data_IF_173460730034
#
_entry.id   IF_173460730034
#
_cell.length_a   1.000
_cell.length_b   1.000
_cell.length_c   1.000
_cell.angle_alpha   90.00
_cell.angle_beta   90.00
_cell.angle_gamma   90.00
#
_symmetry.space_group_name_H-M   'P 1'
#
loop_
_entity.id
_entity.type
_entity.pdbx_description
1 polymer ?
#
# COMPACT_ATOMS: atom_id res chain seq x y z
N UNK A 1 23.58 -21.00 -9.90
CA UNK A 1 22.25 -20.29 -10.87
C UNK A 1 21.41 -20.40 -10.19
N UNK A 2 20.76 -19.56 -9.06
CA UNK A 2 20.01 -19.72 -7.84
C UNK A 2 18.72 -19.15 -8.91
N UNK A 3 17.72 -20.18 -8.15
CA UNK A 3 16.20 -19.22 -9.09
C UNK A 3 15.94 -18.77 -7.67
N UNK A 4 16.52 -17.91 -7.05
CA UNK A 4 15.39 -17.40 -5.86
C UNK A 4 14.50 -16.52 -7.07
N UNK A 5 13.78 -16.53 -7.62
CA UNK A 5 12.36 -16.35 -7.95
C UNK A 5 12.04 -14.84 -7.08
N UNK A 6 12.53 -13.69 -6.82
CA UNK A 6 12.14 -12.49 -6.04
C UNK A 6 10.74 -12.38 -6.22
N UNK A 7 10.03 -12.90 -4.95
CA UNK A 7 8.95 -12.98 -4.87
C UNK A 7 7.68 -11.46 -5.04
N UNK A 8 8.36 -10.47 -4.98
CA UNK A 8 8.06 -9.52 -5.22
C UNK A 8 7.68 -9.09 -6.64
N UNK A 9 8.69 -9.51 -7.00
CA UNK A 9 8.69 -9.45 -8.77
C UNK A 9 7.52 -10.35 -9.27
N UNK A 10 7.84 -11.61 -9.15
CA UNK A 10 6.47 -12.39 -9.18
C UNK A 10 5.39 -12.44 -9.05
N UNK A 11 4.69 -11.26 -8.38
CA UNK A 11 3.56 -10.66 -7.49
C UNK A 11 3.34 -9.85 -8.65
N UNK A 12 4.35 -8.52 -9.16
CA UNK A 12 4.15 -7.67 -10.10
C UNK A 12 4.05 -8.64 -11.66
N UNK A 13 4.67 -9.53 -11.87
CA UNK A 13 4.48 -10.46 -13.23
C UNK A 13 2.67 -10.90 -13.03
N UNK A 14 2.35 -11.50 -12.53
CA UNK A 14 1.25 -12.24 -11.93
C UNK A 14 0.09 -11.37 -12.19
N UNK A 15 0.07 -10.24 -11.52
CA UNK A 15 -0.63 -8.93 -12.09
C UNK A 15 -1.12 -8.19 -12.93
N UNK A 16 0.10 -7.97 -13.84
CA UNK A 16 0.37 -7.11 -14.78
C UNK A 16 0.08 -7.85 -16.15
N UNK A 17 -0.07 -7.33 -17.59
CA UNK A 17 -0.44 -7.94 -18.95
C UNK A 17 1.14 -8.18 -19.12
N UNK A 18 1.68 -9.22 -19.68
CA UNK A 18 2.51 -9.69 -20.56
C UNK A 18 3.35 -8.83 -20.98
N UNK A 19 4.56 -8.92 -20.58
CA UNK A 19 5.62 -7.62 -21.44
C UNK A 19 5.50 -6.13 -21.14
N UNK A 20 4.53 -5.80 -20.36
CA UNK A 20 3.63 -4.51 -20.07
C UNK A 20 4.75 -3.91 -19.11
N UNK A 21 5.56 -4.70 -17.96
CA UNK A 21 5.80 -4.21 -16.84
C UNK A 21 7.37 -3.04 -17.31
N UNK A 22 7.07 -1.69 -16.72
CA UNK A 22 8.61 -1.32 -16.84
C UNK A 22 8.58 -0.61 -15.51
N UNK A 23 9.76 -1.79 -14.95
CA UNK A 23 10.43 -0.97 -13.60
C UNK A 23 11.35 0.38 -13.22
N UNK A 24 10.81 1.10 -12.48
CA UNK A 24 11.64 2.10 -12.11
C UNK A 24 12.46 2.07 -11.04
N UNK A 25 13.27 2.83 -11.07
CA UNK A 25 14.49 3.02 -9.48
C UNK A 25 15.00 1.95 -9.81
N UNK A 26 15.27 1.09 -10.43
CA UNK A 26 15.82 0.18 -10.26
C UNK A 26 17.23 -0.48 -9.23
N UNK A 27 18.32 0.51 -9.70
CA UNK A 27 19.92 0.44 -9.22
C UNK A 27 19.49 1.66 -7.95
N UNK A 28 18.36 2.13 -7.55
CA UNK A 28 18.46 2.13 -6.05
C UNK A 28 18.99 1.75 -4.77
N UNK A 29 19.58 1.71 -3.90
CA UNK A 29 20.18 0.79 -2.93
C UNK A 29 19.36 1.73 -1.42
N UNK A 30 20.00 0.92 -0.66
CA UNK A 30 19.44 1.33 1.22
C UNK A 30 20.66 2.49 0.72
N UNK A 31 20.28 3.50 2.20
CA UNK A 31 21.10 4.66 2.59
C UNK A 31 22.43 3.95 3.45
N UNK A 32 23.52 4.22 3.42
CA UNK A 32 24.30 3.89 4.43
C UNK A 32 24.58 4.92 5.52
N UNK A 33 24.56 3.97 6.80
CA UNK A 33 24.37 4.01 7.87
C UNK A 33 25.62 3.94 8.87
N UNK A 34 25.54 4.05 10.06
CA UNK A 34 27.22 3.46 11.00
C UNK A 34 27.09 2.07 11.50
N UNK A 35 25.53 1.33 11.10
CA UNK A 35 25.38 0.31 11.42
C UNK A 35 25.65 -1.18 10.27
N UNK A 36 26.69 -0.20 9.37
CA UNK A 36 27.31 -1.11 8.55
C UNK A 36 26.30 -1.64 7.25
N UNK A 37 25.20 -1.29 7.24
CA UNK A 37 24.74 -1.80 6.07
C UNK A 37 25.14 -1.96 4.56
N UNK A 38 26.34 -0.94 4.38
CA UNK A 38 26.98 -0.96 2.74
C UNK A 38 27.60 -2.40 2.67
N UNK A 39 27.55 -3.42 3.28
CA UNK A 39 28.15 -4.57 3.21
C UNK A 39 26.51 -5.37 2.79
N UNK A 40 25.40 -4.92 2.84
CA UNK A 40 24.47 -5.48 2.23
C UNK A 40 23.41 -4.69 1.24
N UNK A 41 23.93 -4.13 0.60
CA UNK A 41 23.55 -2.80 -0.38
C UNK A 41 23.01 -3.84 -1.33
N UNK A 42 21.53 -4.43 -0.99
CA UNK A 42 20.42 -4.74 -2.25
C UNK A 42 20.23 -4.07 -3.10
N UNK A 43 19.88 -4.44 -4.57
CA UNK A 43 18.94 -3.67 -5.27
C UNK A 43 17.91 -3.22 -4.88
N UNK A 44 17.09 -1.80 -5.51
CA UNK A 44 16.02 -2.14 -5.01
C UNK A 44 15.31 -1.71 -3.72
N UNK A 45 15.93 -1.53 -2.82
CA UNK A 45 16.12 -1.56 -1.42
C UNK A 45 14.77 -1.87 -0.65
N UNK A 46 14.43 -3.51 -1.12
CA UNK A 46 13.44 -3.66 -0.83
C UNK A 46 12.35 -3.64 -0.93
N UNK A 47 12.31 -2.69 -2.19
CA UNK A 47 10.71 -2.35 -2.88
C UNK A 47 10.92 -2.39 -4.59
N UNK A 48 10.00 -3.24 -5.23
CA UNK A 48 10.06 -3.18 -6.47
C UNK A 48 9.14 -1.74 -7.10
N UNK A 49 9.62 -1.31 -7.63
CA UNK A 49 8.03 -0.13 -8.36
C UNK A 49 8.30 -0.29 -9.60
N UNK A 50 7.26 0.36 -10.37
CA UNK A 50 6.89 0.53 -12.08
C UNK A 50 5.49 0.88 -12.06
N UNK A 51 5.52 0.57 -13.64
CA UNK A 51 4.18 0.63 -14.05
C UNK A 51 3.95 -0.44 -15.12
N UNK A 52 2.51 -0.76 -15.33
CA UNK A 52 2.12 -1.63 -16.23
C UNK A 52 1.13 -1.36 -16.87
N UNK A 53 0.73 -2.71 -17.55
CA UNK A 53 -0.84 -2.27 -17.78
C UNK A 53 -1.94 -3.39 -17.57
N UNK A 54 -2.92 -3.60 -17.17
CA UNK A 54 -4.00 -4.78 -16.65
C UNK A 54 -5.23 -3.89 -17.80
N UNK A 55 -5.27 -5.45 -18.84
CA UNK A 55 -6.16 -5.54 -19.37
C UNK A 55 -6.56 -3.80 -20.53
N UNK A 56 -5.06 -3.28 -20.45
CA UNK A 56 -5.03 -2.67 -21.32
C UNK A 56 -5.29 -1.08 -20.51
N UNK A 57 -5.15 -1.00 -19.37
CA UNK A 57 -5.26 -0.02 -18.39
C UNK A 57 -3.50 0.08 -17.80
N UNK A 58 -3.33 1.60 -17.73
CA UNK A 58 -2.24 1.96 -17.10
C UNK A 58 -2.57 1.73 -15.71
N UNK A 59 -1.78 1.19 -14.47
CA UNK A 59 -1.38 1.14 -13.33
C UNK A 59 -0.04 1.31 -12.76
N UNK A 60 0.00 2.15 -11.53
CA UNK A 60 1.34 1.84 -11.23
C UNK A 60 1.23 1.15 -9.93
N UNK A 61 2.67 0.04 -9.87
CA UNK A 61 2.51 -0.81 -8.77
C UNK A 61 3.80 -0.42 -8.13
N UNK A 62 3.97 -0.97 -6.93
CA UNK A 62 4.77 -1.38 -5.72
C UNK A 62 4.80 -2.66 -5.36
N UNK A 63 5.53 -3.60 -4.87
CA UNK A 63 5.38 -4.72 -4.06
C UNK A 63 6.63 -4.67 -3.24
N UNK A 64 6.90 -5.13 -2.03
CA UNK A 64 7.88 -5.16 -1.23
C UNK A 64 8.16 -6.29 -1.24
N UNK A 65 9.47 -6.83 -0.97
CA UNK A 65 10.69 -8.13 -0.78
C UNK A 65 10.82 -8.15 0.51
N UNK A 66 10.32 -9.22 1.16
CA UNK A 66 10.79 -9.81 3.03
C UNK A 66 12.40 -10.06 2.84
N UNK A 67 12.65 -10.96 1.76
CA UNK A 67 14.09 -11.30 1.59
C UNK A 67 14.87 -10.10 1.36
N UNK A 68 14.67 -8.76 1.39
CA UNK A 68 15.81 -7.61 1.39
C UNK A 68 15.01 -6.99 2.34
N UNK A 69 16.25 -6.98 3.97
CA UNK A 69 16.15 -6.67 4.96
C UNK A 69 14.46 -6.49 5.84
N UNK A 70 14.11 -8.13 5.62
CA UNK A 70 12.45 -8.00 6.39
C UNK A 70 11.73 -7.03 5.07
N UNK A 71 11.77 -6.64 4.29
CA UNK A 71 11.13 -5.75 3.77
C UNK A 71 10.54 -4.11 4.30
N UNK A 72 11.72 -4.12 5.46
CA UNK A 72 11.59 -3.17 6.26
C UNK A 72 11.81 -1.75 5.29
N UNK A 73 11.16 -0.49 5.71
CA UNK A 73 10.75 0.75 5.70
C UNK A 73 11.91 1.55 5.94
N UNK A 74 12.75 1.75 4.85
CA UNK A 74 14.29 2.78 5.36
C UNK A 74 13.29 4.18 4.11
N UNK A 75 14.70 5.28 4.42
CA UNK A 75 14.27 6.37 3.59
C UNK A 75 14.38 6.09 2.14
N UNK A 76 15.13 5.41 1.24
CA UNK A 76 15.25 5.22 0.50
C UNK A 76 14.16 4.22 -0.55
N UNK A 77 13.61 3.25 0.29
CA UNK A 77 12.37 2.71 -0.02
C UNK A 77 11.19 3.28 0.02
N UNK A 78 11.15 4.32 1.40
CA UNK A 78 9.95 5.17 1.24
C UNK A 78 9.94 6.22 -0.27
N UNK A 79 10.69 6.87 -0.46
CA UNK A 79 10.99 7.67 -1.65
C UNK A 79 10.98 7.05 -2.70
N UNK A 80 11.24 5.83 -3.17
CA UNK A 80 10.34 5.13 -4.32
C UNK A 80 9.47 5.27 -4.09
N UNK A 81 8.85 4.82 -3.38
CA UNK A 81 7.08 4.58 -3.04
C UNK A 81 6.25 6.06 -3.24
N UNK A 82 7.26 7.02 -2.75
CA UNK A 82 6.73 8.28 -3.22
C UNK A 82 6.76 8.94 -4.11
N UNK A 83 7.77 8.75 -4.93
CA UNK A 83 7.97 8.78 -6.41
C UNK A 83 6.97 8.32 -7.25
N UNK A 84 6.70 7.44 -6.57
CA UNK A 84 5.46 5.98 -7.23
C UNK A 84 3.72 6.61 -7.46
N UNK A 85 3.74 7.28 -6.47
CA UNK A 85 2.71 8.01 -5.92
C UNK A 85 2.05 9.29 -7.06
N UNK A 86 3.98 10.14 -6.48
CA UNK A 86 3.72 11.34 -7.51
C UNK A 86 3.62 11.29 -8.90
N UNK A 87 4.07 9.71 -9.45
CA UNK A 87 3.70 10.03 -11.14
C UNK A 87 2.19 9.09 -11.09
N UNK A 88 1.91 8.90 -9.88
CA UNK A 88 0.29 8.20 -10.58
C UNK A 88 -0.53 9.09 -10.52
N UNK A 89 -0.38 10.14 -9.65
CA UNK A 89 -1.10 11.26 -9.07
C UNK A 89 -1.06 12.32 -10.45
N UNK A 90 0.02 12.49 -11.56
CA UNK A 90 0.18 13.20 -12.10
C UNK A 90 -0.91 12.56 -13.66
N UNK A 91 -0.70 11.56 -13.67
CA UNK A 91 -1.10 10.93 -15.03
C UNK A 91 -3.19 10.67 -14.48
N UNK A 92 -2.97 10.51 -12.91
CA UNK A 92 -4.31 10.28 -12.49
C UNK A 92 -4.80 8.17 -13.15
N UNK A 93 -3.84 7.24 -12.90
CA UNK A 93 -3.33 6.17 -13.09
C UNK A 93 -3.44 5.73 -11.45
N UNK A 94 -4.21 4.51 -11.40
CA UNK A 94 -4.58 3.78 -10.11
C UNK A 94 -3.38 2.94 -9.79
N UNK A 95 -3.26 3.34 -8.55
CA UNK A 95 -1.88 3.15 -7.41
C UNK A 95 -2.06 1.25 -6.34
N UNK A 96 -1.40 0.65 -7.14
CA UNK A 96 -1.58 -1.31 -6.65
C UNK A 96 -0.18 -1.51 -5.43
N UNK A 97 -0.48 -1.93 -4.28
CA UNK A 97 0.45 -1.93 -3.35
C UNK A 97 0.57 -3.29 -2.99
N UNK A 98 1.62 -4.53 -2.90
CA UNK A 98 1.80 -5.40 -2.24
C UNK A 98 2.75 -4.71 -1.23
N UNK A 99 2.13 -5.55 0.26
CA UNK A 99 2.98 -5.10 1.50
C UNK A 99 3.56 -6.18 2.08
N UNK A 100 4.15 -6.35 2.23
CA UNK A 100 5.02 -7.84 2.83
C UNK A 100 6.53 -7.18 3.31
N UNK A 101 6.36 -6.73 4.82
CA UNK A 101 7.39 -5.68 5.46
C UNK A 101 7.22 -6.13 6.94
N UNK A 102 8.50 -6.31 7.67
CA UNK A 102 8.96 -5.95 9.03
C UNK A 102 8.54 -5.03 9.95
N UNK A 103 8.23 -4.05 9.45
CA UNK A 103 8.25 -2.80 10.00
C UNK A 103 9.24 -1.57 9.18
N UNK A 104 9.24 -0.48 10.61
CA UNK A 104 10.53 0.64 10.24
C UNK A 104 11.63 -0.52 10.28
N UNK A 105 12.73 0.12 9.56
CA UNK A 105 14.17 -0.24 9.56
C UNK A 105 15.21 0.34 10.78
N UNK A 106 15.30 -0.15 11.69
CA UNK A 106 15.86 0.91 13.01
C UNK A 106 17.11 1.11 12.99
N UNK A 107 17.63 0.59 11.92
CA UNK A 107 19.21 0.94 11.38
C UNK A 107 19.28 2.36 11.24
N UNK A 108 18.07 3.13 10.46
CA UNK A 108 17.83 4.29 10.00
C UNK A 108 17.40 5.08 10.98
N UNK A 109 16.98 4.52 12.30
CA UNK A 109 15.76 5.49 13.01
C UNK A 109 15.17 6.08 12.84
N UNK A 110 14.94 7.67 13.48
CA UNK A 110 13.71 8.56 12.91
C UNK A 110 13.64 8.99 11.57
N UNK A 111 14.65 8.99 10.95
CA UNK A 111 14.31 9.22 9.23
C UNK A 111 13.60 8.21 8.86
N UNK A 112 13.88 6.68 8.93
CA UNK A 112 12.89 5.28 8.47
C UNK A 112 11.30 5.89 9.34
N UNK A 113 11.37 6.88 10.60
CA UNK A 113 10.19 6.57 10.92
C UNK A 113 9.64 7.77 10.30
N UNK A 114 10.58 8.95 9.77
CA UNK A 114 9.70 10.15 9.25
C UNK A 114 9.40 9.63 7.59
N UNK A 115 9.95 8.73 6.89
CA UNK A 115 10.03 8.33 5.72
C UNK A 115 8.54 7.37 5.41
N UNK A 116 8.17 6.64 6.81
CA UNK A 116 6.98 6.22 7.04
C UNK A 116 5.76 7.22 7.25
N UNK A 117 5.88 8.08 7.85
CA UNK A 117 5.22 9.04 7.70
C UNK A 117 5.01 9.88 6.55
N UNK A 118 5.57 10.00 5.84
CA UNK A 118 5.71 10.45 4.64
C UNK A 118 4.57 9.88 3.42
N UNK A 119 5.10 8.43 3.39
CA UNK A 119 4.42 7.80 2.74
C UNK A 119 2.32 7.61 3.32
N UNK A 120 2.67 7.22 4.41
CA UNK A 120 1.05 7.44 4.85
C UNK A 120 0.56 8.90 4.54
N UNK A 121 0.87 10.08 4.40
CA UNK A 121 0.62 10.87 4.06
C UNK A 121 0.65 11.40 2.67
N UNK A 122 1.35 10.76 1.81
CA UNK A 122 0.79 11.07 0.52
C UNK A 122 -0.60 9.97 0.24
N UNK A 123 -0.39 8.99 0.60
CA UNK A 123 -1.33 7.93 0.73
C UNK A 123 -2.99 8.58 1.44
N UNK A 124 -2.54 9.56 2.05
CA UNK A 124 -3.94 9.80 3.06
C UNK A 124 -4.34 11.05 1.37
N UNK A 125 -3.20 11.95 1.13
CA UNK A 125 -3.87 13.22 0.11
C UNK A 125 -4.24 12.83 -0.93
N UNK A 126 -3.80 11.81 -1.84
CA UNK A 126 -4.73 10.91 -2.92
C UNK A 126 -5.66 9.97 -2.80
N UNK A 127 -6.20 9.90 -1.61
CA UNK A 127 -7.29 9.33 -1.04
C UNK A 127 -8.71 10.14 -2.04
N UNK A 128 -9.26 9.37 -2.75
CA UNK A 128 -10.59 9.78 -3.60
C UNK A 128 -10.25 11.13 -4.89
N UNK A 129 -8.58 11.35 -5.41
CA UNK A 129 -8.33 11.37 -6.40
C UNK A 129 -7.77 10.44 -7.28
N UNK A 130 -7.25 9.28 -6.80
CA UNK A 130 -6.98 8.52 -7.94
C UNK A 130 -7.05 6.73 -6.80
N UNK A 131 -7.18 5.54 -7.72
CA UNK A 131 -7.92 4.39 -7.13
C UNK A 131 -6.25 3.92 -6.29
N UNK A 132 -6.61 3.42 -5.15
CA UNK A 132 -5.69 2.29 -4.21
C UNK A 132 -6.23 1.54 -3.70
N UNK A 133 -5.30 0.63 -4.25
CA UNK A 133 -5.43 -0.66 -4.57
C UNK A 133 -4.39 -1.31 -2.82
N UNK A 134 -4.63 -2.00 -2.74
CA UNK A 134 -3.76 -2.45 -0.88
C UNK A 134 -3.54 -4.14 -0.63
N UNK A 135 -2.79 -4.93 -1.03
CA UNK A 135 -2.56 -6.25 -1.25
C UNK A 135 -1.73 -6.54 0.23
N UNK A 136 -1.95 -6.84 1.11
CA UNK A 136 -1.35 -7.64 2.30
C UNK A 136 -1.38 -8.67 1.53
N UNK A 137 0.44 -8.95 1.32
CA UNK A 137 0.61 -10.06 0.80
C UNK A 137 1.72 -11.33 1.81
N UNK A 138 2.09 -10.52 2.97
CA UNK A 138 2.75 -11.32 4.02
C UNK A 138 2.45 -10.54 5.23
N UNK A 139 3.75 -10.06 5.66
CA UNK A 139 3.60 -9.10 7.05
C UNK A 139 3.75 -7.58 7.28
N UNK A 140 2.01 -7.62 7.48
CA UNK A 140 2.08 -5.56 7.71
C UNK A 140 1.66 -5.73 9.23
N UNK A 141 2.26 -4.72 9.89
CA UNK A 141 2.75 -5.00 11.37
C UNK A 141 3.28 -3.18 11.84
N UNK A 142 2.73 -2.94 12.90
CA UNK A 142 2.71 -1.80 12.96
C UNK A 142 1.93 -0.32 12.40
N UNK A 143 2.55 1.10 12.47
CA UNK A 143 2.33 1.63 11.69
C UNK A 143 1.56 1.95 10.60
N UNK A 144 2.64 0.44 9.42
CA UNK A 144 2.55 0.27 8.56
C UNK A 144 0.87 -0.29 8.08
N UNK A 145 0.15 -0.57 8.94
CA UNK A 145 -1.10 -1.41 8.96
C UNK A 145 -2.39 0.05 8.83
N UNK A 146 -2.01 1.24 8.61
CA UNK A 146 -2.59 2.44 8.36
C UNK A 146 -2.51 2.79 6.79
N UNK A 147 -1.73 2.13 6.08
CA UNK A 147 -1.87 2.29 4.68
C UNK A 147 -2.81 1.37 3.76
N UNK A 148 -2.79 0.15 4.29
CA UNK A 148 -4.08 -0.75 3.94
C UNK A 148 -5.29 -0.22 4.70
N UNK A 149 -5.54 0.71 5.59
CA UNK A 149 -6.83 1.06 6.10
C UNK A 149 -7.50 2.38 5.20
N UNK A 150 -5.83 3.11 4.33
CA UNK A 150 -6.61 4.29 3.66
C UNK A 150 -6.65 3.94 2.02
N UNK A 151 -6.58 2.80 1.69
CA UNK A 151 -6.80 2.29 0.41
C UNK A 151 -8.64 2.40 0.19
N UNK A 152 -9.03 2.12 -1.16
CA UNK A 152 -10.21 2.02 -1.61
C UNK A 152 -10.79 0.89 -1.25
N UNK A 153 -9.91 -0.23 -1.55
CA UNK A 153 -9.88 -1.56 -1.80
C UNK A 153 -8.45 -2.58 -1.01
N UNK A 154 -8.70 -3.09 -0.08
CA UNK A 154 -7.83 -3.95 0.91
C UNK A 154 -8.07 -5.27 0.17
N UNK A 155 -6.81 -6.03 0.35
CA UNK A 155 -6.80 -7.62 -0.10
C UNK A 155 -5.73 -7.92 0.51
N UNK A 156 -6.60 -9.45 0.87
CA UNK A 156 -4.63 -9.90 2.18
C UNK A 156 -4.88 -11.19 1.47
N UNK A 157 -3.80 -11.82 1.40
CA UNK A 157 -3.91 -13.23 1.21
C UNK A 157 -3.49 -14.29 2.17
N UNK A 158 -3.94 -15.28 1.99
CA UNK A 158 -4.10 -16.43 2.78
C UNK A 158 -2.38 -16.80 3.78
N UNK A 159 -2.43 -16.49 4.65
CA UNK A 159 -1.20 -16.63 5.75
C UNK A 159 -0.65 -15.61 6.09
N UNK A 160 -1.06 -14.55 5.04
CA UNK A 160 -0.70 -13.06 6.06
C UNK A 160 -1.27 -12.70 6.90
N UNK A 161 -0.68 -11.66 7.61
CA UNK A 161 -0.79 -10.89 8.86
C UNK A 161 -1.19 -9.51 9.22
N UNK A 162 -2.21 -8.88 9.46
CA UNK A 162 -2.36 -7.63 9.68
C UNK A 162 -2.72 -7.38 11.02
N UNK A 163 -1.69 -6.22 11.78
CA UNK A 163 -2.17 -5.46 13.26
C UNK A 163 -1.33 -4.30 12.96
N UNK A 164 -1.71 -3.60 14.50
CA UNK A 164 -1.24 -2.70 14.87
C UNK A 164 -0.41 -3.11 16.06
N UNK A 165 -0.69 -3.82 17.22
CA UNK A 165 0.06 -4.79 17.79
C UNK A 165 -0.38 -6.40 17.29
N UNK A 166 0.71 -6.51 17.99
CA UNK A 166 0.57 -8.42 17.90
C UNK A 166 -0.23 -8.91 18.70
N UNK A 167 -1.20 -9.82 17.90
CA UNK A 167 -1.78 -10.59 19.39
C UNK A 167 -1.79 -10.95 20.37
N UNK A 168 -0.06 -11.50 20.69
CA UNK A 168 -0.02 -11.77 21.76
C UNK A 168 0.73 -10.79 22.95
N UNK A 169 0.20 -9.41 22.42
CA UNK A 169 0.58 -7.95 23.23
C UNK A 169 -0.42 -7.64 24.09
N UNK A 170 -1.56 -8.11 23.52
CA UNK A 170 -2.83 -7.54 23.97
C UNK A 170 -3.24 -8.13 25.06
N UNK A 171 -3.80 -7.52 26.13
CA UNK A 171 -3.42 -8.33 27.53
C UNK A 171 -4.86 -8.82 27.61
N UNK A 172 -4.73 -10.42 27.80
CA UNK A 172 -5.43 -11.38 27.96
C UNK A 172 -5.74 -11.84 26.38
N UNK A 173 -4.78 -11.67 25.40
CA UNK A 173 -4.76 -12.70 24.80
C UNK A 173 -3.55 -13.11 24.19
N UNK A 174 -3.94 -14.41 23.23
CA UNK A 174 -2.79 -15.08 23.06
C UNK A 174 -3.08 -15.71 21.21
N UNK A 175 -2.16 -15.29 20.23
CA UNK A 175 -2.46 -15.96 19.08
C UNK A 175 -2.85 -17.45 18.91
N UNK A 176 -2.27 -18.25 19.54
CA UNK A 176 -3.12 -19.88 19.59
C UNK A 176 -4.56 -19.49 20.30
N UNK A 177 -5.14 -18.66 20.95
CA UNK A 177 -6.55 -18.63 21.50
C UNK A 177 -7.25 -17.91 20.22
N UNK A 178 -7.02 -16.50 19.79
CA UNK A 178 -7.57 -15.95 18.94
C UNK A 178 -6.72 -14.75 18.33
N UNK A 179 -6.14 -15.30 16.71
CA UNK A 179 -5.32 -14.28 16.43
C UNK A 179 -5.61 -13.39 15.19
N UNK A 180 -5.77 -12.48 16.01
CA UNK A 180 -6.68 -10.87 15.40
C UNK A 180 -5.74 -10.41 14.34
N UNK A 181 -4.62 -10.96 14.31
CA UNK A 181 -3.87 -10.64 12.59
C UNK A 181 -4.01 -11.60 11.53
N UNK A 182 -4.89 -12.58 11.75
CA UNK A 182 -5.23 -13.51 10.52
C UNK A 182 -6.05 -12.75 9.43
N UNK A 183 -6.13 -13.12 8.45
CA UNK A 183 -6.62 -13.04 7.19
C UNK A 183 -8.43 -13.18 7.51
N UNK A 184 -8.41 -14.19 8.00
CA UNK A 184 -9.76 -15.05 8.37
C UNK A 184 -10.30 -14.01 9.28
N UNK A 185 -9.64 -13.54 10.45
CA UNK A 185 -10.31 -12.63 11.66
C UNK A 185 -10.58 -11.08 11.10
N UNK A 186 -9.27 -10.75 10.33
CA UNK A 186 -9.53 -9.21 9.77
C UNK A 186 -10.49 -9.45 9.00
N UNK A 187 -11.33 -10.35 7.68
CA UNK A 187 -12.25 -10.14 7.10
C UNK A 187 -13.40 -10.10 7.61
N UNK A 188 -13.79 -11.24 8.45
CA UNK A 188 -15.10 -11.71 8.97
C UNK A 188 -15.42 -11.12 10.21
N UNK A 189 -14.38 -10.86 10.87
CA UNK A 189 -14.87 -9.53 12.26
C UNK A 189 -14.35 -8.35 12.17
N UNK A 190 -13.36 -7.92 12.05
CA UNK A 190 -12.98 -6.95 11.98
C UNK A 190 -13.59 -6.24 10.69
N UNK A 191 -13.84 -6.32 9.76
CA UNK A 191 -14.30 -5.68 8.08
C UNK A 191 -13.35 -4.45 7.88
N UNK A 192 -11.91 -5.20 8.02
CA UNK A 192 -11.14 -4.26 7.30
C UNK A 192 -10.51 -4.33 6.34
N UNK A 193 -10.36 -5.66 5.77
CA UNK A 193 -10.17 -6.48 4.19
C UNK A 193 -11.12 -7.00 4.06
N UNK A 194 -11.55 -6.34 2.24
CA UNK A 194 -12.46 -6.25 1.09
C UNK A 194 -12.56 -8.17 1.01
N UNK A 195 -11.50 -8.57 1.10
CA UNK A 195 -11.13 -9.88 0.37
C UNK A 195 -10.01 -10.61 0.73
N UNK A 196 -10.29 -12.18 1.23
CA UNK A 196 -9.17 -13.09 1.19
C UNK A 196 -9.20 -14.35 0.26
N UNK A 197 -7.93 -14.87 0.06
CA UNK A 197 -7.62 -16.34 -0.76
C UNK A 197 -6.51 -16.11 -1.06
N UNK A 198 -6.04 -16.92 -2.07
CA UNK A 198 -5.02 -17.65 -2.60
C UNK A 198 -4.36 -16.66 -3.38
N UNK A 199 -2.80 -16.22 -3.60
CA UNK A 199 -2.50 -15.15 -4.36
C UNK A 199 -3.57 -15.04 -5.78
N UNK A 200 -3.42 -16.25 -6.48
CA UNK A 200 -4.04 -15.78 -8.17
C UNK A 200 -5.41 -15.61 -7.34
N UNK A 201 -6.04 -16.14 -6.70
CA UNK A 201 -7.68 -15.15 -6.32
C UNK A 201 -7.56 -14.08 -6.06
N UNK A 202 -6.84 -13.29 -5.36
CA UNK A 202 -6.61 -11.32 -4.93
C UNK A 202 -6.32 -11.32 -5.85
N UNK A 203 -4.84 -11.64 -6.74
CA UNK A 203 -4.90 -11.07 -7.91
C UNK A 203 -5.68 -11.10 -9.03
N UNK A 204 -6.44 -11.97 -9.25
CA UNK A 204 -8.02 -11.90 -9.55
C UNK A 204 -8.85 -11.09 -9.79
N UNK A 205 -9.49 -10.69 -8.25
CA UNK A 205 -10.27 -9.56 -8.61
C UNK A 205 -9.59 -8.27 -8.14
N UNK A 206 -8.58 -8.06 -7.83
CA UNK A 206 -7.99 -6.79 -7.84
C UNK A 206 -7.61 -6.45 -8.94
N UNK A 207 -7.25 -7.38 -10.71
CA UNK A 207 -7.77 -7.11 -12.11
C UNK A 207 -9.11 -7.18 -12.53
N UNK A 208 -9.84 -7.46 -11.82
CA UNK A 208 -11.36 -7.54 -11.98
C UNK A 208 -11.67 -5.64 -11.52
N UNK A 209 -11.47 -5.66 -10.32
CA UNK A 209 -11.66 -4.37 -9.68
C UNK A 209 -10.84 -2.98 -10.81
N UNK A 210 -9.97 -3.14 -10.88
CA UNK A 210 -9.19 -2.29 -12.36
C UNK A 210 -9.95 -2.30 -13.35
N UNK A 211 -10.37 -3.49 -14.14
CA UNK A 211 -11.44 -3.58 -15.46
C UNK A 211 -12.69 -2.63 -15.12
N UNK A 212 -13.41 -2.26 -13.56
CA UNK A 212 -14.69 -1.81 -13.59
C UNK A 212 -14.34 -0.21 -13.14
N UNK A 213 -12.49 0.32 -13.22
CA UNK A 213 -12.60 1.77 -13.24
C UNK A 213 -13.03 2.58 -14.01
N UNK A 214 -13.57 3.28 -14.95
CA UNK A 214 -13.36 4.24 -16.04
C UNK A 214 -11.78 4.69 -16.22
N UNK A 215 -11.56 4.13 -17.65
CA UNK A 215 -10.08 4.88 -18.04
C UNK A 215 -9.94 6.22 -18.03
N UNK A 216 -11.46 7.04 -17.89
CA UNK A 216 -11.54 8.70 -18.11
C UNK A 216 -11.39 9.38 -17.10
N UNK A 217 -10.96 9.00 -15.18
CA UNK A 217 -10.57 8.92 -14.31
C UNK A 217 -10.87 10.74 -14.41
N UNK A 218 -9.71 11.46 -14.54
CA UNK A 218 -9.64 12.62 -14.82
C UNK A 218 -10.66 13.54 -15.26
N UNK A 219 -11.60 13.11 -15.77
CA UNK A 219 -12.62 14.23 -16.25
C UNK A 219 -14.10 13.98 -15.37
N UNK A 220 -14.38 12.71 -15.02
CA UNK A 220 -15.13 11.96 -14.45
C UNK A 220 -15.06 12.58 -12.44
N UNK A 221 -13.50 12.66 -11.76
CA UNK A 221 -13.35 13.33 -10.97
C UNK A 221 -13.33 14.70 -10.60
N UNK A 222 -13.13 15.68 -11.70
CA UNK A 222 -12.92 17.39 -12.02
C UNK A 222 -14.52 17.86 -11.70
N UNK A 223 -15.37 17.10 -12.01
CA UNK A 223 -16.72 17.58 -11.95
C UNK A 223 -17.33 16.77 -10.99
N UNK A 224 -17.26 15.97 -10.04
CA UNK A 224 -17.44 15.48 -8.86
C UNK A 224 -17.08 16.20 -7.80
N UNK A 225 -15.97 16.22 -7.91
CA UNK A 225 -14.75 16.82 -6.74
C UNK A 225 -15.47 18.22 -5.89
N UNK A 226 -16.02 18.57 -7.66
CA UNK A 226 -16.00 20.49 -7.43
C UNK A 226 -17.67 20.29 -6.71
N UNK A 227 -18.23 19.43 -7.49
CA UNK A 227 -19.76 19.42 -6.39
C UNK A 227 -20.17 18.94 -5.18
N UNK A 228 -18.98 17.96 -4.79
CA UNK A 228 -19.34 17.22 -3.61
C UNK A 228 -18.38 18.74 -2.11
N UNK A 229 -17.46 19.16 -2.86
CA UNK A 229 -16.65 20.11 -1.89
C UNK A 229 -17.85 21.48 -1.91
N UNK A 230 -18.59 21.96 -2.82
CA UNK A 230 -19.20 22.90 -3.08
C UNK A 230 -20.83 22.35 -2.13
N UNK A 231 -20.96 21.23 -1.85
CA UNK A 231 -22.56 20.42 -0.86
C UNK A 231 -21.98 20.39 0.42
N UNK A 232 -20.50 19.83 0.82
CA UNK A 232 -20.09 19.98 2.25
C UNK A 232 -19.92 21.11 2.77
N UNK A 233 -19.24 22.29 1.97
CA UNK A 233 -19.14 23.36 2.27
C UNK A 233 -20.48 24.10 3.04
N UNK A 234 -21.39 23.83 2.04
CA UNK A 234 -22.75 24.27 2.06
C UNK A 234 -23.53 23.59 3.33
N UNK A 235 -23.44 22.22 3.35
CA UNK A 235 -23.74 22.24 4.57
C UNK A 235 -22.81 22.38 6.22
N UNK A 236 -21.96 22.62 6.14
CA UNK A 236 -21.17 23.44 7.93
C UNK A 236 -21.58 24.80 7.68
N UNK A 237 -22.18 25.49 6.11
CA UNK A 237 -21.79 26.97 6.91
C UNK A 237 -23.94 27.12 7.51
N UNK A 238 -24.52 25.81 6.98
CA UNK A 238 -25.76 25.85 7.54
C UNK A 238 -25.98 25.47 9.22
N UNK A 239 -24.85 24.54 9.11
CA UNK A 239 -24.83 23.77 10.64
C UNK A 239 -24.38 24.79 11.59
N UNK A 240 -23.37 25.81 11.16
CA UNK A 240 -22.89 27.01 12.12
C UNK A 240 -23.47 27.69 12.83
N UNK A 241 -24.90 27.74 11.45
CA UNK A 241 -25.96 29.30 12.18
C UNK A 241 -26.88 28.72 13.07
N UNK A 242 -26.74 27.72 13.79
CA UNK A 242 -27.97 26.76 14.06
C UNK A 242 -27.69 26.80 16.10
N UNK A 243 -26.46 27.30 15.91
CA UNK A 243 -26.04 27.70 17.73
C UNK A 243 -25.60 29.04 18.34
N UNK A 244 -26.40 29.71 17.70
CA UNK A 244 -26.44 30.89 18.39
C UNK A 244 -27.62 32.02 18.77
N UNK A 245 -28.50 31.51 19.52
CA UNK A 245 -30.01 31.89 20.29
C UNK A 245 -30.69 30.75 21.22
N UNK A 246 -29.88 31.13 22.47
CA UNK A 246 -30.35 30.91 23.90
C UNK A 246 -29.36 31.50 24.77
#
# INVERSE_FOLDING_TARGET
>A
MGNDSNQAQARINALLDENSFVELQSLVTSRSTDFNLDAKKEPSDGVIIGHGLIDGTLVFVFSQNADVLGGTIGEMHAKKILSLYDMALKVGAPVIGFIDCGGVRLQESFDALEALGSVIERAADVKGVIPQLICVAGQCGGGLSVLPALADFTFMVDGASLFINSPDTITGNRSDECDTSSAKFQFEEAGTVDKIGSLDEVIASMRQVISMIPNDIVVVFSNTTVQKHQCFGAQLSSQSNCHIHT
#
